data_IF_612504877696
#
_entry.id   IF_612504877696
#
_cell.length_a   1.000
_cell.length_b   1.000
_cell.length_c   1.000
_cell.angle_alpha   90.00
_cell.angle_beta   90.00
_cell.angle_gamma   90.00
#
_symmetry.space_group_name_H-M   'P 1'
#
loop_
_entity.id
_entity.type
_entity.pdbx_description
1 polymer ?
#
# COMPACT_ATOMS: atom_id res chain seq x y z
N UNK A 1 -18.91 -22.99 -13.01
CA UNK A 1 -19.10 -22.37 -14.04
C UNK A 1 -17.87 -21.38 -14.98
N UNK A 2 -17.65 -21.62 -15.71
CA UNK A 2 -16.81 -20.97 -16.53
C UNK A 2 -16.73 -19.39 -16.85
N UNK A 3 -16.22 -18.57 -16.28
CA UNK A 3 -16.37 -17.12 -16.77
C UNK A 3 -16.42 -16.34 -18.02
N UNK A 4 -17.28 -15.91 -18.61
CA UNK A 4 -17.41 -15.34 -20.01
C UNK A 4 -16.68 -14.16 -20.46
N UNK A 5 -16.54 -13.55 -19.54
CA UNK A 5 -15.24 -12.33 -19.30
C UNK A 5 -14.55 -12.02 -18.00
N UNK A 6 -13.28 -11.94 -18.58
CA UNK A 6 -12.53 -11.98 -16.80
C UNK A 6 -11.72 -10.10 -17.40
N UNK A 7 -12.00 -9.27 -16.34
CA UNK A 7 -11.13 -8.23 -16.50
C UNK A 7 -10.19 -7.56 -15.26
N UNK A 8 -9.23 -6.97 -15.37
CA UNK A 8 -8.28 -6.50 -14.47
C UNK A 8 -8.74 -4.81 -13.94
N UNK A 9 -9.55 -4.95 -12.63
CA UNK A 9 -9.83 -3.66 -12.17
C UNK A 9 -8.98 -3.16 -11.00
N UNK A 10 -8.64 -1.81 -11.04
CA UNK A 10 -7.64 -0.86 -10.01
C UNK A 10 -8.60 -1.00 -9.09
N UNK A 11 -8.63 -0.81 -7.74
CA UNK A 11 -9.35 -0.41 -6.16
C UNK A 11 -9.67 0.81 -6.76
N UNK A 12 -8.62 1.62 -7.11
CA UNK A 12 -9.32 3.65 -7.00
C UNK A 12 -9.99 3.99 -7.75
N UNK A 13 -10.22 2.51 -8.90
CA UNK A 13 -11.48 2.99 -10.20
C UNK A 13 -12.53 2.11 -9.88
N UNK A 14 -12.70 1.15 -8.65
CA UNK A 14 -13.75 -0.34 -8.83
C UNK A 14 -14.43 0.79 -8.11
N UNK A 15 -14.74 1.76 -7.63
CA UNK A 15 -15.96 2.67 -6.96
C UNK A 15 -16.73 3.68 -8.06
N UNK A 16 -16.06 3.99 -9.15
CA UNK A 16 -16.23 5.07 -10.43
C UNK A 16 -17.17 3.40 -11.16
N UNK A 17 -16.52 2.36 -11.33
CA UNK A 17 -16.99 0.94 -12.19
C UNK A 17 -18.42 1.21 -12.01
N UNK A 18 -18.65 0.86 -10.12
CA UNK A 18 -19.73 0.24 -9.64
C UNK A 18 -20.49 1.05 -10.02
N UNK A 19 -20.43 2.73 -9.82
CA UNK A 19 -21.85 3.64 -10.48
C UNK A 19 -22.51 3.61 -11.69
N UNK A 20 -21.03 3.42 -12.66
CA UNK A 20 -21.44 3.52 -14.08
C UNK A 20 -22.19 2.08 -14.46
N UNK A 21 -21.84 0.82 -13.82
CA UNK A 21 -22.30 -0.54 -13.84
C UNK A 21 -24.05 -0.61 -13.34
N UNK A 22 -24.30 -0.06 -12.17
CA UNK A 22 -25.41 0.78 -11.55
C UNK A 22 -25.92 1.22 -12.61
N UNK A 23 -25.89 2.41 -13.85
CA UNK A 23 -26.57 3.19 -14.51
C UNK A 23 -26.43 2.71 -15.91
N UNK A 24 -25.71 1.71 -16.11
CA UNK A 24 -26.24 0.78 -17.20
C UNK A 24 -26.73 -0.30 -16.68
N UNK A 25 -27.06 -1.04 -15.59
CA UNK A 25 -27.90 -2.11 -15.64
C UNK A 25 -29.76 -1.50 -15.39
N UNK A 26 -29.81 -0.17 -14.17
CA UNK A 26 -30.86 0.80 -14.73
C UNK A 26 -31.82 1.06 -15.77
N UNK A 27 -30.96 1.02 -16.94
CA UNK A 27 -31.19 1.20 -18.29
C UNK A 27 -31.69 0.37 -19.11
N UNK A 28 -31.09 -0.83 -18.43
CA UNK A 28 -32.06 -1.95 -19.00
C UNK A 28 -32.97 -2.75 -18.27
N UNK A 29 -33.89 -3.83 -18.16
CA UNK A 29 -34.59 -4.61 -17.47
C UNK A 29 -34.18 -4.73 -16.54
N UNK A 30 -33.98 -4.30 -15.20
CA UNK A 30 -33.41 -4.86 -14.07
C UNK A 30 -33.76 -5.56 -13.50
N UNK A 31 -32.27 -6.84 -13.55
CA UNK A 31 -32.54 -7.85 -13.05
C UNK A 31 -32.73 -7.94 -11.72
N UNK A 32 -33.78 -8.55 -10.43
CA UNK A 32 -33.10 -8.04 -8.94
C UNK A 32 -32.04 -8.42 -8.62
N UNK A 33 -31.32 -7.67 -7.43
CA UNK A 33 -30.21 -8.07 -7.00
C UNK A 33 -29.41 -9.05 -7.04
N UNK A 34 -30.20 -9.50 -6.58
CA UNK A 34 -29.62 -11.45 -6.06
C UNK A 34 -29.27 -12.94 -7.13
N UNK A 35 -30.08 -12.06 -8.76
CA UNK A 35 -29.18 -12.49 -9.63
C UNK A 35 -27.47 -11.98 -10.08
N UNK A 36 -27.55 -10.83 -9.72
CA UNK A 36 -26.50 -10.36 -9.75
C UNK A 36 -25.29 -10.79 -9.07
N UNK A 37 -25.60 -11.09 -7.59
CA UNK A 37 -24.28 -11.77 -6.83
C UNK A 37 -23.87 -13.01 -7.27
N UNK A 38 -24.27 -13.97 -8.52
CA UNK A 38 -23.91 -15.09 -9.15
C UNK A 38 -23.46 -14.55 -10.38
N UNK A 39 -23.82 -13.64 -10.64
CA UNK A 39 -23.40 -13.39 -12.71
C UNK A 39 -22.37 -12.55 -12.15
N UNK A 40 -21.76 -11.70 -11.43
CA UNK A 40 -20.25 -10.52 -11.59
C UNK A 40 -19.63 -11.24 -9.63
N UNK A 41 -18.53 -11.64 -9.84
CA UNK A 41 -17.42 -12.13 -8.92
C UNK A 41 -16.18 -11.14 -9.11
N UNK A 42 -15.89 -10.27 -8.29
CA UNK A 42 -14.69 -9.61 -8.11
C UNK A 42 -13.61 -10.64 -6.90
N UNK A 43 -12.40 -11.04 -7.47
CA UNK A 43 -11.16 -12.05 -6.55
C UNK A 43 -10.40 -10.72 -6.72
N UNK A 44 -9.63 -10.82 -5.39
CA UNK A 44 -8.29 -9.96 -4.81
C UNK A 44 -7.23 -10.94 -5.51
N UNK A 45 -6.43 -10.37 -6.43
CA UNK A 45 -5.28 -10.99 -7.16
C UNK A 45 -4.09 -11.78 -6.18
N UNK A 46 -4.12 -10.98 -4.86
CA UNK A 46 -2.97 -11.62 -3.84
C UNK A 46 -4.11 -12.89 -2.99
N UNK A 47 -4.48 -12.23 -2.86
CA UNK A 47 -5.22 -12.81 -1.23
C UNK A 47 -6.66 -14.05 -2.05
N UNK A 48 -7.33 -13.31 -2.96
CA UNK A 48 -8.08 -14.60 -3.78
C UNK A 48 -9.42 -14.01 -2.58
N UNK A 49 -9.92 -13.24 -2.09
CA UNK A 49 -10.93 -12.77 -1.31
C UNK A 49 -11.91 -12.26 -2.73
N UNK A 50 -13.08 -12.97 -2.32
CA UNK A 50 -14.35 -12.76 -3.34
C UNK A 50 -15.12 -11.87 -3.22
N UNK A 51 -15.38 -10.66 -3.77
CA UNK A 51 -16.79 -10.32 -3.43
C UNK A 51 -17.21 -10.25 -4.84
N UNK A 52 -18.73 -10.12 -4.20
CA UNK A 52 -20.34 -10.83 -5.05
C UNK A 52 -20.67 -9.60 -5.75
N UNK A 53 -21.52 -9.53 -6.57
CA UNK A 53 -22.06 -8.34 -7.65
C UNK A 53 -22.29 -7.33 -6.80
N UNK A 54 -23.65 -7.46 -5.93
CA UNK A 54 -24.37 -7.15 -4.78
C UNK A 54 -23.22 -6.13 -4.26
N UNK A 55 -21.69 -6.38 -4.27
CA UNK A 55 -21.00 -6.12 -2.56
C UNK A 55 -20.62 -4.81 -3.20
N UNK A 56 -20.38 -5.01 -5.08
CA UNK A 56 -19.83 -4.42 -5.59
C UNK A 56 -21.24 -3.07 -6.12
N UNK A 57 -22.13 -3.24 -6.23
CA UNK A 57 -23.13 -2.56 -6.18
C UNK A 57 -23.08 -1.39 -5.03
N UNK A 58 -23.30 -1.89 -4.40
CA UNK A 58 -23.09 -1.41 -2.71
C UNK A 58 -22.17 0.04 -2.61
N UNK A 59 -21.17 -0.22 -3.24
CA UNK A 59 -19.89 0.91 -3.75
C UNK A 59 -20.33 1.97 -3.89
N UNK A 60 -21.21 1.76 -5.10
CA UNK A 60 -22.40 2.81 -5.95
C UNK A 60 -23.27 3.71 -5.21
N UNK A 61 -23.68 3.22 -3.77
CA UNK A 61 -24.75 3.70 -2.92
C UNK A 61 -24.19 5.07 -1.91
N UNK A 62 -24.40 5.83 -1.55
CA UNK A 62 -24.03 6.67 -0.79
C UNK A 62 -23.64 6.21 0.78
N UNK A 63 -22.75 6.47 1.62
CA UNK A 63 -22.34 6.35 2.72
C UNK A 63 -23.24 6.69 3.73
N UNK A 64 -23.60 5.82 4.10
CA UNK A 64 -24.84 6.63 5.43
C UNK A 64 -23.91 6.74 6.63
N UNK A 65 -23.08 5.89 6.84
CA UNK A 65 -21.94 6.20 8.06
C UNK A 65 -20.96 6.07 7.73
N UNK A 66 -19.86 6.84 8.69
CA UNK A 66 -18.54 7.28 8.00
C UNK A 66 -17.32 6.50 8.45
N UNK A 67 -17.72 5.46 9.29
CA UNK A 67 -16.79 3.89 9.64
C UNK A 67 -17.38 2.73 9.75
N UNK A 68 -17.57 2.04 8.61
CA UNK A 68 -18.14 1.13 8.17
C UNK A 68 -16.70 0.21 7.95
N UNK A 69 -16.64 -0.58 8.77
CA UNK A 69 -15.23 -1.46 8.97
C UNK A 69 -15.53 -2.72 8.32
N UNK A 70 -16.89 -2.70 7.65
CA UNK A 70 -17.38 -3.97 6.43
C UNK A 70 -16.58 -4.35 5.35
N UNK A 71 -16.60 -4.94 4.86
CA UNK A 71 -15.57 -5.34 3.77
C UNK A 71 -15.89 -4.47 2.51
N UNK A 72 -17.47 -3.69 2.47
CA UNK A 72 -17.64 -2.63 1.15
C UNK A 72 -17.09 -1.48 1.39
N UNK A 73 -17.23 -0.94 2.76
CA UNK A 73 -16.17 0.02 3.33
C UNK A 73 -14.90 0.56 2.74
N UNK A 74 -14.34 -1.05 3.50
CA UNK A 74 -12.85 -1.15 2.88
C UNK A 74 -12.67 -0.85 1.40
N UNK A 75 -13.34 -1.33 0.81
CA UNK A 75 -13.21 -1.13 -1.08
C UNK A 75 -13.89 0.07 -1.13
N UNK A 76 -14.66 0.83 -1.08
CA UNK A 76 -14.90 2.18 -1.05
C UNK A 76 -13.55 3.12 -0.87
N UNK A 77 -13.23 2.88 0.04
CA UNK A 77 -11.69 3.31 0.73
C UNK A 77 -10.47 2.85 -0.30
N UNK A 78 -10.50 2.15 -1.10
CA UNK A 78 -9.88 1.40 -2.34
C UNK A 78 -8.66 0.49 -1.39
N UNK A 79 -8.92 -0.03 -0.63
CA UNK A 79 -8.29 -0.98 0.36
C UNK A 79 -9.00 -2.78 -0.26
N UNK A 80 -7.82 -3.97 -0.24
CA UNK A 80 -8.59 -4.99 -0.07
C UNK A 80 -9.61 -5.11 0.90
N UNK A 81 -10.58 -5.78 0.32
CA UNK A 81 -11.60 -6.40 1.93
C UNK A 81 -11.22 -7.29 2.75
N UNK A 82 -9.95 -8.49 2.49
CA UNK A 82 -9.70 -8.70 3.52
C UNK A 82 -8.28 -8.06 4.72
N UNK A 83 -8.77 -7.65 5.37
CA UNK A 83 -7.35 -7.38 6.59
C UNK A 83 -6.15 -7.41 6.44
N UNK A 84 -5.01 -6.54 6.56
CA UNK A 84 -4.14 -7.09 5.89
C UNK A 84 -3.56 -7.17 4.40
N UNK A 85 -4.65 -7.37 3.69
CA UNK A 85 -4.12 -7.50 2.67
C UNK A 85 -3.72 -6.61 1.47
N UNK A 86 -2.75 -5.96 1.15
CA UNK A 86 -2.01 -4.55 0.08
C UNK A 86 -2.37 -4.34 -1.34
N UNK A 87 -3.11 -5.55 -2.04
CA UNK A 87 -3.51 -5.49 -3.10
C UNK A 87 -3.82 -4.23 -3.73
N UNK A 88 -3.74 -4.29 -4.86
CA UNK A 88 -4.45 -3.00 -5.78
C UNK A 88 -4.96 -3.10 -6.50
N UNK A 89 -5.46 -4.41 -7.14
CA UNK A 89 -5.85 -5.08 -8.43
C UNK A 89 -7.17 -6.03 -7.93
N UNK A 90 -8.46 -6.35 -8.79
CA UNK A 90 -9.06 -7.26 -8.57
C UNK A 90 -9.60 -7.93 -10.36
N UNK A 91 -9.74 -8.94 -10.23
CA UNK A 91 -10.33 -9.75 -11.29
C UNK A 91 -11.47 -9.86 -11.25
N UNK A 92 -12.59 -8.80 -12.23
CA UNK A 92 -13.53 -9.15 -12.20
C UNK A 92 -13.62 -10.27 -12.80
N UNK A 93 -14.70 -10.80 -12.81
CA UNK A 93 -15.26 -12.20 -13.20
C UNK A 93 -17.04 -11.85 -13.85
N UNK A 94 -17.19 -12.30 -14.97
CA UNK A 94 -18.31 -12.10 -15.35
C UNK A 94 -18.99 -13.40 -16.21
N UNK A 95 -20.21 -13.93 -15.51
CA UNK A 95 -20.52 -15.15 -15.80
C UNK A 95 -21.77 -15.37 -16.54
N UNK A 96 -21.97 -16.26 -17.69
CA UNK A 96 -23.36 -15.89 -18.45
C UNK A 96 -24.33 -16.02 -17.67
N UNK A 97 -25.38 -15.43 -17.53
CA UNK A 97 -27.01 -14.98 -17.05
C UNK A 97 -27.75 -15.03 -18.43
N UNK A 98 -28.68 -15.00 -18.28
CA UNK A 98 -29.78 -14.98 -19.29
C UNK A 98 -30.44 -13.31 -19.45
N UNK A 99 -30.39 -13.15 -18.17
CA UNK A 99 -30.66 -11.61 -18.07
C UNK A 99 -29.58 -10.46 -18.32
N UNK A 100 -28.23 -11.03 -18.40
CA UNK A 100 -27.15 -9.78 -18.35
C UNK A 100 -26.34 -9.96 -19.59
N UNK A 101 -26.93 -8.97 -20.88
CA UNK A 101 -25.46 -9.05 -21.80
C UNK A 101 -24.44 -8.40 -21.28
N UNK A 102 -23.45 -9.03 -20.83
CA UNK A 102 -22.39 -8.21 -20.52
C UNK A 102 -21.55 -7.47 -21.59
N UNK A 103 -21.39 -7.68 -22.45
CA UNK A 103 -20.93 -7.21 -24.15
C UNK A 103 -21.55 -6.00 -24.16
N UNK A 104 -22.93 -5.98 -24.07
CA UNK A 104 -23.61 -4.71 -23.96
C UNK A 104 -23.55 -3.98 -22.83
N UNK A 105 -23.52 -4.53 -22.09
CA UNK A 105 -23.43 -3.80 -20.24
C UNK A 105 -21.78 -2.92 -20.44
N UNK A 106 -20.97 -3.76 -20.53
CA UNK A 106 -19.56 -3.44 -20.28
C UNK A 106 -19.12 -2.22 -21.29
N UNK A 107 -19.70 -2.35 -22.46
CA UNK A 107 -19.82 -1.27 -24.24
C UNK A 107 -19.92 -0.01 -23.09
N UNK A 108 -21.77 0.03 -22.76
CA UNK A 108 -22.25 1.40 -22.11
C UNK A 108 -21.03 2.00 -20.91
N UNK A 109 -20.50 0.60 -20.14
CA UNK A 109 -19.69 1.38 -18.85
C UNK A 109 -18.25 1.82 -19.48
N UNK A 110 -17.94 1.21 -20.34
CA UNK A 110 -16.65 2.08 -21.20
C UNK A 110 -17.22 3.67 -22.43
N UNK A 111 -17.93 3.35 -22.63
CA UNK A 111 -18.62 4.88 -23.54
C UNK A 111 -18.95 5.90 -22.15
N UNK A 112 -19.43 5.77 -21.34
CA UNK A 112 -20.14 6.82 -20.64
C UNK A 112 -19.00 7.53 -19.88
N UNK A 113 -19.35 8.99 -20.43
CA UNK A 113 -18.42 10.17 -20.21
C UNK A 113 -18.00 10.12 -18.64
N UNK A 114 -16.90 10.50 -18.10
CA UNK A 114 -16.86 11.08 -16.94
C UNK A 114 -17.73 12.28 -16.54
N UNK A 115 -18.86 11.97 -16.43
CA UNK A 115 -19.83 12.94 -15.72
C UNK A 115 -19.56 12.56 -14.36
N UNK A 116 -18.29 12.95 -13.43
CA UNK A 116 -18.19 12.45 -12.40
C UNK A 116 -19.22 13.36 -11.57
N UNK A 117 -20.04 12.44 -11.09
CA UNK A 117 -21.06 12.73 -9.84
C UNK A 117 -19.79 13.67 -9.39
N UNK A 118 -20.91 14.58 -8.54
CA UNK A 118 -19.85 15.56 -7.44
C UNK A 118 -19.48 14.58 -6.17
N UNK A 119 -20.46 13.55 -5.94
CA UNK A 119 -19.97 13.14 -4.67
C UNK A 119 -19.24 11.72 -4.93
N UNK A 120 -18.55 11.51 -6.29
CA UNK A 120 -17.53 10.86 -6.42
C UNK A 120 -16.31 11.38 -6.11
N UNK A 121 -16.12 13.05 -6.72
CA UNK A 121 -15.48 13.94 -6.65
C UNK A 121 -14.97 13.78 -5.05
N UNK A 122 -16.05 13.93 -4.06
CA UNK A 122 -16.00 14.39 -2.67
C UNK A 122 -15.51 13.21 -1.89
N UNK A 123 -16.02 11.80 -2.08
CA UNK A 123 -15.24 10.61 -1.95
C UNK A 123 -13.85 10.56 -1.95
N UNK A 124 -13.30 11.14 -3.64
CA UNK A 124 -12.10 10.99 -3.67
C UNK A 124 -11.00 12.28 -3.19
N UNK A 125 -11.66 13.24 -2.98
CA UNK A 125 -11.11 14.32 -1.78
C UNK A 125 -11.15 14.04 -0.59
N UNK A 126 -11.78 13.33 0.02
CA UNK A 126 -11.32 12.38 1.69
C UNK A 126 -10.74 11.50 1.24
N UNK A 127 -10.49 10.67 0.23
CA UNK A 127 -9.71 9.91 -0.36
C UNK A 127 -8.12 10.44 -0.09
N UNK A 128 -7.91 11.73 -0.70
CA UNK A 128 -6.76 12.33 -0.94
C UNK A 128 -6.04 12.88 0.55
N UNK A 129 -7.25 13.13 0.97
CA UNK A 129 -6.90 14.22 2.21
C UNK A 129 -6.19 13.04 3.35
N UNK A 130 -6.95 11.49 3.40
CA UNK A 130 -6.65 10.44 3.97
C UNK A 130 -5.19 9.96 3.84
N UNK A 131 -5.04 9.66 2.25
CA UNK A 131 -3.75 9.43 1.45
C UNK A 131 -2.40 10.38 2.24
N UNK A 132 -2.72 11.55 2.22
CA UNK A 132 -2.10 12.78 2.58
C UNK A 132 -1.45 12.58 4.24
N UNK A 133 -2.85 12.59 5.12
CA UNK A 133 -2.98 11.89 6.62
C UNK A 133 -1.79 11.02 7.25
N UNK A 134 -1.57 10.24 6.59
CA UNK A 134 -0.99 9.23 6.47
C UNK A 134 0.02 8.59 6.05
N UNK A 135 0.24 9.15 4.94
CA UNK A 135 1.68 9.69 4.23
C UNK A 135 2.66 10.18 5.62
N UNK A 136 2.13 11.31 5.88
CA UNK A 136 2.74 12.31 7.28
C UNK A 136 2.94 11.54 8.65
N UNK A 137 2.02 10.45 8.59
CA UNK A 137 2.57 9.61 10.20
C UNK A 137 3.16 8.68 9.80
N UNK A 138 3.16 7.88 8.70
CA UNK A 138 4.53 6.92 7.93
C UNK A 138 5.75 7.88 8.12
N UNK A 139 5.94 8.95 7.99
CA UNK A 139 7.29 9.72 7.78
C UNK A 139 7.56 10.42 9.21
N UNK A 140 6.25 10.65 9.35
CA UNK A 140 7.16 10.84 11.66
C UNK A 140 7.67 9.59 12.05
N UNK A 141 7.15 8.74 12.22
CA UNK A 141 7.34 7.45 12.58
C UNK A 141 9.21 7.25 11.89
N UNK A 142 9.17 7.22 10.60
CA UNK A 142 10.98 7.29 10.10
C UNK A 142 11.75 8.17 10.43
N UNK A 143 11.05 9.49 10.68
CA UNK A 143 11.55 10.37 11.41
C UNK A 143 12.20 10.04 12.65
N UNK A 144 11.24 9.76 13.42
CA UNK A 144 11.82 9.26 15.11
C UNK A 144 12.65 7.90 15.04
N UNK A 145 12.55 7.05 14.46
CA UNK A 145 13.41 5.64 14.66
C UNK A 145 15.18 6.71 13.70
N UNK A 146 14.69 7.20 13.06
CA UNK A 146 16.36 7.67 12.83
C UNK A 146 16.99 8.47 13.76
N UNK A 147 16.07 9.51 14.18
CA UNK A 147 16.92 10.08 15.10
C UNK A 147 17.21 9.52 16.33
N UNK A 148 16.66 8.50 16.98
CA UNK A 148 16.69 8.11 17.67
C UNK A 148 18.72 7.06 17.50
N UNK A 149 18.28 6.15 16.00
CA UNK A 149 20.02 5.84 15.73
C UNK A 149 20.72 7.08 15.74
N UNK A 150 20.84 7.83 15.06
CA UNK A 150 21.60 9.40 15.24
C UNK A 150 22.03 9.19 16.64
N UNK A 151 20.97 9.75 17.49
CA UNK A 151 21.12 9.95 19.22
C UNK A 151 21.97 9.02 19.72
N UNK A 152 22.03 7.78 19.42
CA UNK A 152 22.47 6.47 19.99
C UNK A 152 23.88 6.72 19.13
N UNK A 153 24.02 6.57 18.04
CA UNK A 153 25.48 6.83 17.42
C UNK A 153 26.43 8.07 17.48
N UNK A 154 25.89 9.29 17.84
CA UNK A 154 26.47 10.37 18.62
C UNK A 154 26.88 10.04 20.50
N UNK A 155 26.04 9.62 21.07
CA UNK A 155 26.22 8.87 22.23
C UNK A 155 27.19 7.80 21.87
N UNK A 156 27.07 6.95 21.61
CA UNK A 156 28.51 5.84 21.46
C UNK A 156 29.71 6.50 21.07
N UNK A 157 30.03 7.52 19.97
CA UNK A 157 31.07 8.42 19.69
C UNK A 157 31.34 9.05 21.08
N UNK A 158 30.52 9.46 21.75
CA UNK A 158 31.12 10.82 22.90
C UNK A 158 31.89 10.06 23.82
N UNK A 159 30.97 8.38 24.34
CA UNK A 159 31.17 7.43 25.30
C UNK A 159 32.91 6.75 24.96
N UNK A 160 32.63 6.91 23.22
CA UNK A 160 33.72 5.58 23.58
C UNK A 160 34.80 6.82 22.59
N UNK A 161 35.28 8.40 22.88
CA UNK A 161 36.21 8.89 23.14
C UNK A 161 36.86 9.26 21.60
N UNK A 162 35.72 9.07 20.71
CA UNK A 162 36.47 9.43 19.20
C UNK A 162 36.88 8.55 18.32
N UNK A 163 37.33 7.45 19.07
CA UNK A 163 38.35 6.41 18.18
C UNK A 163 37.37 6.16 16.98
N UNK A 164 37.91 6.26 15.82
CA UNK A 164 37.13 5.94 14.38
C UNK A 164 37.85 4.13 14.35
N UNK A 165 36.65 3.45 14.46
CA UNK A 165 37.33 1.79 14.44
C UNK A 165 38.13 1.18 13.35
N UNK A 166 38.23 1.80 12.22
CA UNK A 166 38.68 1.65 11.15
C UNK A 166 39.69 2.73 10.59
N UNK A 167 40.34 3.45 11.56
CA UNK A 167 41.62 4.24 10.65
C UNK A 167 42.76 4.24 12.61
N UNK A 168 43.41 2.59 12.26
CA UNK A 168 44.34 2.76 13.01
C UNK A 168 45.75 3.16 12.58
N UNK A 169 46.41 4.30 12.52
CA UNK A 169 47.77 4.62 11.99
C UNK A 169 48.40 3.90 13.01
N UNK A 170 49.39 2.95 12.05
CA UNK A 170 50.25 2.24 12.92
C UNK A 170 51.17 2.97 13.68
N UNK A 171 51.27 3.51 14.94
CA UNK A 171 52.22 4.42 15.34
C UNK A 171 54.03 3.67 15.58
N UNK A 172 54.39 4.25 14.40
CA UNK A 172 55.87 3.56 14.50
C UNK A 172 56.62 4.08 16.15
N UNK A 173 56.73 3.15 16.58
CA UNK A 173 57.79 3.36 17.94
C UNK A 173 58.71 2.96 17.50
N UNK A 174 59.92 4.00 17.08
CA UNK A 174 61.14 3.52 16.95
C UNK A 174 61.88 3.63 18.65
N UNK A 175 61.79 2.98 18.87
CA UNK A 175 62.63 2.17 20.32
C UNK A 175 64.38 2.85 20.35
N UNK A 176 65.05 4.04 20.75
CA UNK A 176 65.76 4.35 20.89
C UNK A 176 66.99 3.45 21.60
N UNK A 177 67.99 2.69 21.58
CA UNK A 177 68.44 1.70 21.71
C UNK A 177 69.47 2.80 22.58
N UNK A 178 69.28 3.06 23.72
CA UNK A 178 70.34 4.09 24.65
C UNK A 178 71.56 2.95 24.92
N UNK A 179 73.05 3.50 24.30
CA UNK A 179 74.35 2.87 24.30
C UNK A 179 74.50 2.17 25.78
N UNK A 180 74.62 1.00 26.46
CA UNK A 180 75.48 0.69 26.95
C UNK A 180 76.42 1.30 26.69
N UNK A 181 76.81 2.41 27.55
CA UNK A 181 78.53 2.90 28.69
C UNK A 181 78.84 1.22 29.35
N UNK A 182 79.69 0.45 28.01
CA UNK A 182 80.47 -0.57 29.08
C UNK A 182 81.88 0.80 30.29
N UNK A 183 81.44 0.94 31.06
CA UNK A 183 82.81 1.41 32.31
C UNK A 183 83.43 0.47 32.94
N UNK A 184 84.77 0.30 32.99
CA UNK A 184 85.63 -0.27 33.67
C UNK A 184 85.96 -1.91 32.46
N UNK A 185 87.31 -1.72 32.27
CA UNK A 185 88.33 -2.47 33.35
C UNK A 185 89.20 -1.34 33.71
N UNK A 186 89.86 -0.96 34.28
CA UNK A 186 91.28 -0.10 34.86
C UNK A 186 91.96 -1.67 35.00
N UNK A 187 92.92 -1.97 34.62
CA UNK A 187 93.66 -3.01 34.77
C UNK A 187 95.51 -2.19 34.74
N UNK A 188 95.83 -2.25 36.22
CA UNK A 188 97.43 -1.60 36.54
C UNK A 188 98.49 -2.14 35.92
N UNK A 189 99.03 -1.18 35.55
CA UNK A 189 100.60 -1.45 35.81
C UNK A 189 101.15 -0.06 35.56
#
# INVERSE_FOLDING_TARGET
MEPLIIRDQHLDSLGRFSARLAVALSRGEAAPAEELAGALVAECVQCGMQVNGCEILQLSEPVEKEEDTSKAGRLRFAYCARKGCTSYFYKLKFFAHPQFDWTNILLQVDKAPDEQSPEVIANQQLLESMKKARRKQFASRLCTVVALVVLMFVLFQWYNGGTIPFLRVPEKFTVDMVPRVSHLDMEEQ
#
